data_IF_671746584756
#
_entry.id   IF_671746584756
#
_cell.length_a   1.000
_cell.length_b   1.000
_cell.length_c   1.000
_cell.angle_alpha   90.00
_cell.angle_beta   90.00
_cell.angle_gamma   90.00
#
_symmetry.space_group_name_H-M   'P 1'
#
loop_
_entity.id
_entity.type
_entity.pdbx_description
1 polymer ?
#
# COMPACT_ATOMS: atom_id res chain seq x y z
N UNK A 1 -45.25 -7.89 -21.50
CA UNK A 1 -44.30 -8.61 -20.67
C UNK A 1 -42.54 -8.59 -20.79
N UNK A 2 -42.25 -8.01 -21.72
CA UNK A 2 -40.91 -7.78 -22.37
C UNK A 2 -40.06 -6.31 -21.75
N UNK A 3 -41.01 -5.53 -21.00
CA UNK A 3 -39.96 -4.56 -20.27
C UNK A 3 -39.41 -4.58 -18.82
N UNK A 4 -39.62 -5.55 -18.48
CA UNK A 4 -39.07 -6.29 -17.12
C UNK A 4 -38.27 -6.74 -17.25
N UNK A 5 -37.72 -7.01 -18.19
CA UNK A 5 -36.54 -8.41 -18.32
C UNK A 5 -35.08 -6.78 -18.94
N UNK A 6 -35.94 -6.42 -19.59
CA UNK A 6 -34.60 -5.06 -20.01
C UNK A 6 -34.28 -4.46 -18.25
N UNK A 7 -35.07 -4.22 -17.61
CA UNK A 7 -34.71 -3.15 -17.03
C UNK A 7 -33.77 -3.93 -15.83
N UNK A 8 -33.56 -5.16 -15.56
CA UNK A 8 -32.58 -6.08 -14.90
C UNK A 8 -31.19 -6.11 -15.41
N UNK A 9 -31.32 -5.60 -16.51
CA UNK A 9 -29.78 -6.04 -16.96
C UNK A 9 -28.98 -4.61 -17.07
N UNK A 10 -29.85 -3.53 -17.15
CA UNK A 10 -29.68 -2.09 -16.70
C UNK A 10 -28.80 -2.01 -15.15
N UNK A 11 -28.91 -2.64 -13.97
CA UNK A 11 -29.12 -2.59 -12.21
C UNK A 11 -27.40 -3.34 -12.29
N UNK A 12 -27.02 -3.84 -13.33
CA UNK A 12 -25.94 -4.50 -13.53
C UNK A 12 -24.62 -3.86 -13.63
N UNK A 13 -24.30 -2.75 -14.27
CA UNK A 13 -23.71 -1.80 -14.97
C UNK A 13 -23.30 -0.91 -13.95
N UNK A 14 -23.90 -0.14 -12.93
CA UNK A 14 -23.80 0.91 -11.85
C UNK A 14 -22.99 0.31 -10.67
N UNK A 15 -22.05 -1.10 -10.38
CA UNK A 15 -21.32 -1.50 -9.06
C UNK A 15 -19.95 -1.33 -9.99
N UNK A 16 -19.53 -0.06 -10.14
CA UNK A 16 -18.18 0.47 -9.89
C UNK A 16 -17.88 0.78 -8.62
N UNK A 17 -17.50 -1.27 -7.96
CA UNK A 17 -17.39 -0.81 -6.52
C UNK A 17 -16.02 0.26 -6.56
N UNK A 18 -15.91 1.33 -5.51
CA UNK A 18 -15.18 1.79 -4.92
C UNK A 18 -14.00 0.44 -3.96
N UNK A 19 -13.44 0.28 -5.05
CA UNK A 19 -12.08 -0.89 -4.39
C UNK A 19 -11.66 0.04 -3.49
N UNK A 20 -10.19 -0.30 -1.70
CA UNK A 20 -9.74 0.59 -1.39
C UNK A 20 -8.27 -0.25 -2.03
N UNK A 21 -7.81 0.57 -1.89
CA UNK A 21 -6.12 0.29 -2.08
C UNK A 21 -5.48 0.38 -1.20
N UNK A 22 -4.74 -0.47 -0.66
CA UNK A 22 -3.62 0.01 0.73
C UNK A 22 -2.51 -0.32 0.25
N UNK A 23 -1.42 -0.02 0.54
CA UNK A 23 0.36 0.58 0.20
C UNK A 23 0.99 1.22 1.43
N UNK A 24 2.02 0.30 1.72
CA UNK A 24 2.80 1.29 2.67
C UNK A 24 4.28 1.76 1.66
N UNK A 25 4.87 2.50 2.62
CA UNK A 25 5.93 3.18 1.54
C UNK A 25 7.07 3.41 2.44
N UNK A 26 8.24 2.77 2.31
CA UNK A 26 9.78 2.89 3.28
C UNK A 26 10.90 3.24 2.49
N UNK A 27 11.99 3.15 3.69
CA UNK A 27 13.39 3.24 2.71
C UNK A 27 14.15 2.97 3.36
N UNK A 28 15.32 2.36 2.71
CA UNK A 28 16.35 1.49 3.04
C UNK A 28 16.66 2.15 4.47
N UNK A 29 17.29 3.67 4.50
CA UNK A 29 17.47 4.79 5.51
C UNK A 29 17.05 4.63 6.49
N UNK A 30 15.60 3.73 6.73
CA UNK A 30 15.37 3.19 8.26
C UNK A 30 16.24 2.24 8.80
N UNK A 31 15.53 1.96 10.14
CA UNK A 31 16.19 1.42 11.41
C UNK A 31 16.39 0.18 10.65
N UNK A 32 17.20 -1.11 10.34
CA UNK A 32 16.87 -2.34 10.16
C UNK A 32 15.48 -3.23 10.97
N UNK A 33 15.54 -2.76 12.59
CA UNK A 33 14.36 -3.72 13.18
C UNK A 33 12.93 -2.72 12.78
N UNK A 34 12.67 -1.94 12.51
CA UNK A 34 11.70 -1.13 11.38
C UNK A 34 11.36 -2.02 10.69
N UNK A 35 12.34 -1.80 9.90
CA UNK A 35 12.35 -2.25 8.40
C UNK A 35 11.79 -3.42 8.73
N UNK A 36 12.35 -4.48 9.21
CA UNK A 36 12.01 -5.94 9.93
C UNK A 36 10.22 -6.22 9.99
N UNK A 37 9.98 -5.48 11.00
CA UNK A 37 8.67 -5.23 11.91
C UNK A 37 7.72 -5.00 10.39
N UNK A 38 7.99 -3.66 9.57
CA UNK A 38 7.37 -3.64 8.22
C UNK A 38 6.87 -4.09 7.36
N UNK A 39 8.15 -5.06 7.03
CA UNK A 39 8.05 -6.06 5.73
C UNK A 39 7.26 -7.30 6.53
N UNK A 40 7.48 -7.85 7.49
CA UNK A 40 6.55 -8.64 8.31
C UNK A 40 5.76 -7.78 8.29
N UNK A 41 4.84 -7.21 8.77
CA UNK A 41 3.65 -6.69 8.60
C UNK A 41 2.84 -6.30 7.18
N UNK A 42 3.38 -6.31 6.20
CA UNK A 42 3.36 -5.95 4.98
C UNK A 42 3.34 -7.20 4.52
N UNK A 43 3.69 -8.44 4.47
CA UNK A 43 3.85 -9.89 3.93
C UNK A 43 2.64 -10.52 4.41
N UNK A 44 2.27 -10.48 6.12
CA UNK A 44 1.39 -10.47 6.12
C UNK A 44 -0.40 -10.70 6.03
N UNK A 45 -0.52 -9.38 5.78
CA UNK A 45 -1.54 -8.37 4.94
C UNK A 45 -1.33 -8.45 3.70
N UNK A 46 -0.50 -9.03 2.94
CA UNK A 46 -0.32 -9.14 1.67
C UNK A 46 -0.46 -7.56 1.00
N UNK A 47 0.08 -6.84 1.47
CA UNK A 47 0.08 -5.27 1.12
C UNK A 47 1.46 -4.85 0.23
N UNK A 48 1.62 -4.48 -0.74
CA UNK A 48 2.70 -4.00 -1.55
C UNK A 48 3.15 -2.90 -0.74
N UNK A 49 4.69 -2.84 -0.88
CA UNK A 49 5.48 -1.84 0.05
C UNK A 49 6.45 -1.36 -1.57
N UNK A 50 6.22 -0.35 -1.14
CA UNK A 50 6.83 1.11 -2.37
C UNK A 50 7.89 1.50 -1.35
N UNK A 51 9.72 1.59 -2.54
CA UNK A 51 10.93 1.62 -1.42
C UNK A 51 11.33 2.95 -2.46
N UNK A 52 11.26 3.45 -1.31
CA UNK A 52 12.32 5.20 -1.71
C UNK A 52 13.60 4.70 -1.77
N UNK A 53 14.13 5.40 -3.14
CA UNK A 53 15.68 4.90 -3.54
C UNK A 53 16.33 3.96 -3.82
N UNK A 54 17.67 4.29 -3.81
CA UNK A 54 18.39 2.60 -3.71
C UNK A 54 19.47 2.99 -2.52
N UNK A 55 19.76 1.71 -2.12
CA UNK A 55 21.35 1.48 -1.38
C UNK A 55 21.93 1.83 -1.92
N UNK A 56 23.10 3.40 -1.83
CA UNK A 56 24.44 3.71 -1.94
C UNK A 56 24.28 3.59 -3.53
N UNK A 57 23.25 4.29 -4.43
CA UNK A 57 22.67 4.25 -5.74
C UNK A 57 22.83 2.98 -6.73
N UNK A 58 22.88 1.92 -5.82
CA UNK A 58 23.06 0.78 -6.51
C UNK A 58 22.02 -0.57 -6.98
N UNK A 59 21.60 -0.50 -8.03
CA UNK A 59 20.08 -0.90 -8.21
C UNK A 59 20.49 -2.48 -7.47
N UNK A 60 21.64 -3.37 -8.12
CA UNK A 60 21.76 -4.43 -7.75
C UNK A 60 22.21 -5.13 -6.33
N UNK A 61 22.33 -3.93 -5.59
CA UNK A 61 22.52 -4.18 -3.95
C UNK A 61 21.65 -4.08 -3.60
N UNK A 62 20.42 -2.88 -3.69
CA UNK A 62 18.78 -2.94 -3.67
C UNK A 62 18.40 -4.63 -3.83
N UNK A 63 17.86 -4.33 -5.24
CA UNK A 63 17.51 -6.41 -5.41
C UNK A 63 18.23 -7.23 -4.36
N UNK A 64 19.74 -7.53 -4.19
CA UNK A 64 19.43 -8.32 -3.57
C UNK A 64 18.91 -8.70 -1.69
N UNK A 65 19.03 -7.17 -1.88
CA UNK A 65 18.91 -6.50 0.09
C UNK A 65 17.32 -7.02 -0.13
N UNK A 66 16.27 -6.95 -1.64
CA UNK A 66 15.04 -7.65 -1.51
C UNK A 66 14.59 -8.37 -1.32
N UNK A 67 15.67 -9.36 -2.40
CA UNK A 67 15.62 -10.80 -2.26
C UNK A 67 15.33 -11.17 -0.63
N UNK A 68 16.94 -11.00 -0.26
CA UNK A 68 17.12 -11.61 1.01
C UNK A 68 15.76 -11.91 2.15
N UNK A 69 14.41 -10.07 1.83
CA UNK A 69 13.88 -9.77 2.71
C UNK A 69 12.32 -10.90 1.95
N UNK A 70 12.83 -11.02 0.57
CA UNK A 70 11.48 -12.25 0.20
C UNK A 70 11.80 -13.44 0.53
N UNK A 71 12.77 -13.81 0.51
CA UNK A 71 12.96 -15.36 1.07
C UNK A 71 11.96 -15.34 3.06
N UNK A 72 12.24 -14.55 3.77
CA UNK A 72 12.15 -13.84 5.26
C UNK A 72 10.62 -14.36 5.12
N UNK A 73 9.98 -13.64 4.40
CA UNK A 73 8.67 -13.32 3.83
C UNK A 73 8.19 -13.74 2.64
N UNK A 74 7.63 -14.56 2.46
CA UNK A 74 6.89 -15.48 1.17
C UNK A 74 6.43 -14.54 0.98
N UNK A 75 4.98 -13.79 1.38
CA UNK A 75 4.41 -12.73 0.58
C UNK A 75 4.36 -11.29 0.59
N UNK A 76 5.95 -11.16 0.65
CA UNK A 76 6.39 -9.34 0.87
C UNK A 76 6.12 -9.37 -0.53
N UNK A 77 5.54 -7.93 -1.18
CA UNK A 77 5.57 -7.67 -2.49
C UNK A 77 6.41 -6.32 -2.42
N UNK A 78 7.68 -6.03 -2.96
CA UNK A 78 8.30 -4.92 -2.87
C UNK A 78 8.37 -4.16 -4.31
N UNK A 79 8.31 -2.66 -4.39
CA UNK A 79 8.43 -2.26 -5.70
C UNK A 79 9.01 -1.18 -5.75
N UNK A 80 9.92 -0.81 -6.12
CA UNK A 80 10.95 0.80 -6.44
C UNK A 80 9.79 1.58 -7.42
N UNK A 81 9.16 2.54 -6.96
CA UNK A 81 8.42 3.09 -8.05
C UNK A 81 8.26 4.83 -7.11
N UNK A 82 9.46 5.43 -7.67
CA UNK A 82 8.91 7.10 -7.44
C UNK A 82 7.85 8.21 -7.65
N UNK A 83 6.93 7.05 -8.80
CA UNK A 83 5.77 8.13 -8.99
C UNK A 83 4.89 7.76 -8.16
N UNK A 84 5.15 6.33 -7.16
CA UNK A 84 3.84 6.31 -5.88
C UNK A 84 3.90 7.52 -5.02
N UNK A 85 5.49 7.56 -4.58
CA UNK A 85 5.42 8.76 -3.96
C UNK A 85 5.12 10.12 -3.83
N UNK A 86 5.51 10.30 -5.24
CA UNK A 86 4.92 11.68 -5.70
C UNK A 86 3.46 11.83 -5.84
N UNK A 87 3.01 11.04 -6.55
CA UNK A 87 1.44 11.02 -6.22
C UNK A 87 0.52 11.03 -5.09
N UNK A 88 1.30 10.25 -3.92
CA UNK A 88 0.50 10.79 -2.51
C UNK A 88 1.16 11.44 -1.50
N UNK A 89 1.95 12.21 -2.10
CA UNK A 89 2.66 13.43 -1.86
C UNK A 89 3.47 13.13 -0.28
N UNK A 90 4.44 12.01 -0.52
CA UNK A 90 4.79 11.39 0.94
C UNK A 90 6.74 11.61 1.18
N UNK A 91 6.39 12.24 1.75
CA UNK A 91 7.88 12.99 2.16
C UNK A 91 8.53 12.32 3.02
N UNK A 92 7.86 11.58 4.29
CA UNK A 92 8.64 11.13 5.30
C UNK A 92 7.82 9.08 5.18
N UNK A 93 9.22 8.77 5.65
CA UNK A 93 8.48 7.06 5.73
C UNK A 93 8.76 6.67 7.11
N UNK A 94 8.14 5.60 7.79
CA UNK A 94 6.93 4.80 7.65
C UNK A 94 6.34 5.73 7.26
N UNK A 95 5.21 5.02 6.34
CA UNK A 95 3.82 5.72 5.29
C UNK A 95 2.78 4.56 5.51
N UNK A 96 1.66 4.24 5.44
CA UNK A 96 0.64 3.84 5.42
C UNK A 96 -0.47 4.56 4.79
N UNK A 97 -0.78 4.38 3.21
CA UNK A 97 -1.43 4.93 2.00
C UNK A 97 -2.75 4.56 1.90
N UNK A 98 -4.12 4.37 2.01
CA UNK A 98 -5.24 4.02 1.83
C UNK A 98 -5.54 4.95 0.88
N UNK A 99 -6.21 4.50 -0.41
CA UNK A 99 -6.40 5.11 -1.34
C UNK A 99 -8.04 4.41 -2.22
N UNK A 100 -9.52 5.36 -2.16
CA UNK A 100 -10.15 4.84 -2.92
C UNK A 100 -10.06 6.09 -4.15
N UNK A 101 -10.56 5.55 -5.19
CA UNK A 101 -10.37 6.22 -6.44
C UNK A 101 -9.30 7.61 -6.76
N UNK A 102 -9.75 8.87 -6.42
CA UNK A 102 -9.01 9.65 -6.66
C UNK A 102 -8.60 10.65 -5.50
N UNK A 103 -9.46 10.01 -4.04
CA UNK A 103 -9.27 10.50 -2.60
C UNK A 103 -7.96 9.18 -1.76
N UNK A 104 -7.73 9.73 -0.94
CA UNK A 104 -6.19 9.21 -0.24
C UNK A 104 -6.39 9.25 1.25
N UNK A 105 -6.11 8.99 2.13
CA UNK A 105 -5.60 9.44 3.43
C UNK A 105 -3.84 8.55 3.86
N UNK A 106 -2.89 9.71 4.31
CA UNK A 106 -1.95 8.75 4.65
C UNK A 106 -1.73 8.94 6.32
N UNK A 107 -0.79 8.08 7.34
CA UNK A 107 -0.41 7.79 8.34
C UNK A 107 0.61 7.65 8.30
N UNK A 108 1.45 8.47 9.00
CA UNK A 108 2.83 8.03 9.07
C UNK A 108 3.28 7.64 10.30
N UNK A 109 4.33 7.03 10.89
CA UNK A 109 4.92 6.35 11.89
C UNK A 109 4.78 5.34 11.65
N UNK A 110 5.95 4.60 12.91
CA UNK A 110 5.38 3.12 13.31
C UNK A 110 4.30 2.50 13.90
N UNK A 111 3.37 2.43 12.91
CA UNK A 111 1.85 1.96 12.90
C UNK A 111 1.86 0.64 12.53
N UNK A 112 1.02 -0.57 13.27
CA UNK A 112 0.72 -1.82 12.63
C UNK A 112 -0.71 -1.24 11.55
N UNK A 113 -0.57 -2.47 9.99
CA UNK A 113 -1.35 -2.15 9.25
C UNK A 113 -2.70 -2.39 10.25
N UNK A 114 -3.23 -3.29 10.65
CA UNK A 114 -4.25 -3.32 11.16
C UNK A 114 -4.94 -1.98 12.15
N UNK A 115 -3.79 -1.70 13.12
CA UNK A 115 -4.13 -0.52 13.64
C UNK A 115 -4.53 1.00 12.96
N UNK A 116 -3.56 1.17 11.71
CA UNK A 116 -3.43 2.24 10.75
C UNK A 116 -4.90 1.94 9.60
N UNK A 117 -5.03 1.12 9.66
CA UNK A 117 -6.92 0.75 9.35
C UNK A 117 -7.70 0.87 10.00
N UNK A 118 -7.79 0.78 11.11
CA UNK A 118 -8.66 1.03 12.19
C UNK A 118 -8.72 2.59 12.45
N UNK A 119 -7.41 3.24 12.72
CA UNK A 119 -7.64 4.35 12.51
C UNK A 119 -8.24 5.08 11.85
N UNK A 120 -8.00 4.77 10.31
CA UNK A 120 -8.56 5.60 8.89
C UNK A 120 -10.22 5.27 8.91
N UNK A 121 -10.67 4.10 9.76
CA UNK A 121 -12.06 3.84 9.65
C UNK A 121 -12.87 4.54 10.44
N UNK A 122 -12.09 4.62 11.44
CA UNK A 122 -12.96 5.69 12.64
C UNK A 122 -12.67 7.34 12.21
N UNK A 123 -11.93 7.77 11.40
CA UNK A 123 -12.13 8.98 10.94
C UNK A 123 -12.97 9.20 10.00
N UNK A 124 -13.88 8.34 9.31
CA UNK A 124 -14.70 8.90 8.46
C UNK A 124 -14.68 9.18 7.31
N UNK A 125 -14.42 8.16 6.29
CA UNK A 125 -13.90 8.32 4.73
C UNK A 125 -12.41 8.72 4.47
N UNK A 126 -11.90 8.41 3.34
CA UNK A 126 -11.10 8.71 2.90
C UNK A 126 -11.10 10.41 2.03
N UNK A 127 -10.49 11.29 2.71
CA UNK A 127 -10.15 12.34 2.27
C UNK A 127 -10.37 12.85 1.08
#
# INVERSE_FOLDING_TARGET
MFKKTLMILAFALAQSAFSFTTSVFVSFSMPNDLLEAVFKDASNHEIPVYLKGLIEDDMRKTLSRIFEYSQKYPNLSVQIDPFAFEQYGIDRVPALVVAKGNQFDVLYGNVTIDDGLLWLKRKGDVR
#
